data_IF_446928888662
#
_entry.id   IF_446928888662
#
_cell.length_a   1.000
_cell.length_b   1.000
_cell.length_c   1.000
_cell.angle_alpha   90.00
_cell.angle_beta   90.00
_cell.angle_gamma   90.00
#
_symmetry.space_group_name_H-M   'P 1'
#
loop_
_entity.id
_entity.type
_entity.pdbx_description
1 polymer ?
#
# COMPACT_ATOMS: atom_id res chain seq x y z
N UNK A 1 -11.81 -29.35 2.55
CA UNK A 1 -11.10 -28.25 2.10
C UNK A 1 -11.21 -27.23 1.91
N UNK A 2 -12.28 -26.08 1.87
CA UNK A 2 -12.80 -25.14 2.04
C UNK A 2 -12.62 -24.62 3.99
N UNK A 3 -12.71 -25.52 4.98
CA UNK A 3 -12.19 -25.10 6.41
C UNK A 3 -10.68 -24.67 6.32
N UNK A 4 -10.23 -25.40 5.88
CA UNK A 4 -8.26 -25.55 5.80
C UNK A 4 -8.00 -24.27 5.28
N UNK A 5 -8.58 -24.05 4.25
CA UNK A 5 -8.25 -22.12 3.05
C UNK A 5 -8.51 -21.63 4.11
N UNK A 6 -9.77 -21.27 4.99
CA UNK A 6 -10.26 -20.34 5.70
C UNK A 6 -8.86 -20.23 6.90
N UNK A 7 -8.80 -21.38 7.43
CA UNK A 7 -7.80 -21.58 8.06
C UNK A 7 -6.38 -20.95 7.83
N UNK A 8 -5.95 -21.49 6.88
CA UNK A 8 -5.01 -20.72 6.15
C UNK A 8 -4.88 -19.24 5.94
N UNK A 9 -5.82 -18.57 5.29
CA UNK A 9 -6.03 -17.12 4.88
C UNK A 9 -6.04 -16.67 6.68
N UNK A 10 -6.46 -16.86 7.68
CA UNK A 10 -6.57 -16.53 8.94
C UNK A 10 -5.68 -16.61 10.24
N UNK A 11 -5.06 -17.48 9.50
CA UNK A 11 -3.13 -17.81 9.78
C UNK A 11 -1.91 -17.02 9.12
N UNK A 12 -2.29 -16.85 8.21
CA UNK A 12 -1.55 -15.52 7.56
C UNK A 12 -1.89 -14.28 7.67
N UNK A 13 -3.25 -14.58 8.01
CA UNK A 13 -3.07 -13.03 9.04
C UNK A 13 -2.24 -12.64 10.40
N UNK A 14 -2.65 -13.69 10.84
CA UNK A 14 -1.77 -14.20 12.40
C UNK A 14 -0.33 -13.63 11.99
N UNK A 15 -0.14 -14.19 11.50
CA UNK A 15 1.88 -14.56 11.08
C UNK A 15 1.91 -12.93 10.59
N UNK A 16 1.53 -12.10 9.85
CA UNK A 16 1.29 -11.09 9.24
C UNK A 16 1.47 -9.82 10.74
N UNK A 17 0.74 -9.43 11.69
CA UNK A 17 0.32 -9.04 12.92
C UNK A 17 1.07 -9.29 13.53
N UNK A 18 1.98 -10.66 14.02
CA UNK A 18 2.99 -10.74 14.51
C UNK A 18 4.16 -10.51 14.05
N UNK A 19 4.45 -10.78 12.91
CA UNK A 19 5.30 -10.16 12.52
C UNK A 19 6.19 -8.92 12.53
N UNK A 20 4.62 -8.14 12.82
CA UNK A 20 5.31 -6.58 12.50
C UNK A 20 4.98 -5.74 13.98
N UNK A 21 4.71 -7.03 15.07
CA UNK A 21 5.03 -6.63 16.14
C UNK A 21 6.45 -6.64 16.80
N UNK A 22 6.92 -8.01 16.38
CA UNK A 22 8.59 -8.40 16.28
C UNK A 22 9.63 -7.16 15.56
N UNK A 23 9.08 -6.89 14.55
CA UNK A 23 10.02 -5.72 13.80
C UNK A 23 10.04 -4.89 14.10
N UNK A 24 8.57 -3.46 14.94
CA UNK A 24 8.70 -2.54 15.40
C UNK A 24 8.60 -2.67 17.08
N UNK A 25 8.84 -1.57 18.09
CA UNK A 25 8.46 -1.39 19.25
C UNK A 25 7.15 -1.84 19.77
N UNK A 26 7.12 -3.00 20.48
CA UNK A 26 5.49 -3.29 20.66
C UNK A 26 4.91 -1.61 21.30
N UNK A 27 3.64 -2.05 20.51
CA UNK A 27 2.54 -0.98 22.04
C UNK A 27 1.53 -2.21 22.00
N UNK A 28 1.10 -1.42 22.60
CA UNK A 28 -0.55 -1.94 23.63
C UNK A 28 -1.75 -2.44 22.46
N UNK A 29 -1.87 -1.48 21.29
CA UNK A 29 -2.44 -1.59 20.53
C UNK A 29 -2.12 -2.56 19.07
N UNK A 30 -0.28 -2.74 18.68
CA UNK A 30 -0.39 -3.53 17.63
C UNK A 30 -0.26 -4.89 18.75
N UNK A 31 0.24 -5.51 20.01
CA UNK A 31 0.00 -6.39 20.48
C UNK A 31 -1.55 -7.13 20.86
N UNK A 32 -2.33 -6.18 20.83
CA UNK A 32 -4.04 -6.39 21.10
C UNK A 32 -4.29 -6.91 19.58
N UNK A 33 -4.10 -6.73 18.69
CA UNK A 33 -4.37 -6.67 17.37
C UNK A 33 -3.73 -8.09 16.76
N UNK A 34 -2.80 -8.51 17.46
CA UNK A 34 -2.16 -9.93 17.03
C UNK A 34 -2.59 -10.79 17.91
N UNK A 35 -3.06 -10.25 19.17
CA UNK A 35 -3.70 -11.49 19.62
C UNK A 35 -5.00 -11.79 19.47
N UNK A 36 -6.08 -10.56 19.03
CA UNK A 36 -7.25 -10.84 18.31
C UNK A 36 -7.05 -11.67 16.85
N UNK A 37 -6.16 -11.99 15.96
CA UNK A 37 -6.06 -12.41 14.76
C UNK A 37 -5.79 -13.61 15.37
N UNK A 38 -4.85 -13.93 16.02
CA UNK A 38 -4.10 -15.27 16.73
C UNK A 38 -5.78 -16.43 17.58
N UNK A 39 -6.67 -15.52 18.12
CA UNK A 39 -8.06 -15.64 18.70
C UNK A 39 -8.59 -16.32 17.80
N UNK A 40 -9.03 -15.81 16.61
CA UNK A 40 -9.69 -15.87 15.52
C UNK A 40 -8.98 -16.89 14.53
N UNK A 41 -7.57 -17.09 14.06
CA UNK A 41 -6.60 -18.21 13.81
C UNK A 41 -6.89 -19.66 14.99
N UNK A 42 -7.08 -19.43 15.71
CA UNK A 42 -7.24 -20.92 16.86
C UNK A 42 -8.99 -21.09 16.79
N UNK A 43 -9.82 -20.33 16.78
CA UNK A 43 -11.18 -20.47 16.74
C UNK A 43 -11.44 -21.44 15.46
N UNK A 44 -11.25 -20.66 14.17
CA UNK A 44 -11.15 -20.94 13.51
C UNK A 44 -10.34 -22.82 12.63
N UNK A 45 -9.37 -22.90 13.58
CA UNK A 45 -8.65 -23.83 13.16
C UNK A 45 -9.52 -25.16 14.21
N UNK A 46 -9.78 -24.97 15.45
CA UNK A 46 -10.74 -25.78 16.31
C UNK A 46 -12.10 -26.46 15.82
N UNK A 47 -12.84 -25.40 14.99
CA UNK A 47 -13.68 -25.88 14.05
C UNK A 47 -13.93 -26.55 12.67
N UNK A 48 -12.33 -26.68 12.43
CA UNK A 48 -12.57 -27.98 11.52
C UNK A 48 -12.88 -29.09 12.04
N UNK A 49 -13.44 -30.02 11.00
CA UNK A 49 -14.33 -31.21 11.66
C UNK A 49 -13.20 -32.41 12.03
N UNK A 50 -11.95 -32.47 11.39
CA UNK A 50 -10.95 -33.16 11.91
C UNK A 50 -10.05 -32.56 13.13
N UNK A 51 -10.19 -31.86 14.04
CA UNK A 51 -9.19 -31.08 14.52
C UNK A 51 -10.65 -30.67 15.90
N UNK A 52 -11.37 -30.97 15.44
CA UNK A 52 -12.68 -31.30 16.73
C UNK A 52 -12.70 -32.46 17.05
N UNK A 53 -13.03 -32.88 16.53
CA UNK A 53 -12.82 -35.17 16.85
C UNK A 53 -11.73 -35.18 17.49
N UNK A 54 -10.22 -34.38 16.96
CA UNK A 54 -9.34 -34.88 17.62
C UNK A 54 -9.04 -34.37 19.29
N UNK A 55 -9.81 -33.28 19.23
CA UNK A 55 -9.34 -32.15 20.34
C UNK A 55 -10.71 -32.79 21.56
N UNK A 56 -11.42 -33.39 21.09
CA UNK A 56 -13.03 -34.09 21.49
C UNK A 56 -12.21 -35.45 22.39
N UNK A 57 -11.13 -36.67 21.18
CA UNK A 57 -11.05 -37.48 22.17
C UNK A 57 -9.87 -37.15 23.20
N UNK A 58 -9.23 -35.90 23.17
CA UNK A 58 -8.30 -35.39 24.52
C UNK A 58 -8.97 -35.85 25.98
N UNK A 59 -10.36 -35.23 25.67
CA UNK A 59 -11.34 -35.26 27.14
C UNK A 59 -12.50 -35.46 26.96
N UNK A 60 -12.91 -36.70 26.27
CA UNK A 60 -14.44 -37.05 26.22
C UNK A 60 -15.65 -36.90 27.16
N UNK A 61 -16.69 -35.92 26.30
CA UNK A 61 -18.01 -35.36 26.62
C UNK A 61 -17.64 -33.74 28.01
N UNK A 62 -16.13 -33.76 27.68
CA UNK A 62 -16.22 -32.16 28.54
C UNK A 62 -16.21 -31.29 28.15
N UNK A 63 -16.45 -31.48 26.78
CA UNK A 63 -17.11 -29.93 25.84
C UNK A 63 -15.91 -29.78 25.50
N UNK A 64 -15.05 -30.05 25.75
CA UNK A 64 -13.31 -29.10 25.56
C UNK A 64 -13.26 -28.13 24.35
N UNK A 65 -13.55 -28.66 22.77
CA UNK A 65 -13.57 -28.30 21.76
C UNK A 65 -14.38 -26.74 21.82
N UNK A 66 -15.65 -27.18 22.51
CA UNK A 66 -16.74 -25.46 22.34
C UNK A 66 -15.90 -25.01 23.26
N UNK A 67 -15.62 -24.96 24.53
CA UNK A 67 -14.87 -23.95 25.24
C UNK A 67 -13.60 -23.38 24.99
N UNK A 68 -13.10 -24.11 24.07
CA UNK A 68 -11.26 -23.16 23.57
C UNK A 68 -11.72 -22.54 22.78
N UNK A 69 -13.12 -22.90 21.35
CA UNK A 69 -13.32 -22.14 20.36
C UNK A 69 -14.31 -21.04 20.88
N UNK A 70 -15.30 -20.90 22.37
CA UNK A 70 -15.06 -19.76 23.05
C UNK A 70 -14.09 -18.60 23.43
N UNK A 71 -13.47 -19.17 24.13
CA UNK A 71 -11.96 -18.53 24.73
C UNK A 71 -11.46 -17.70 23.45
N UNK A 72 -11.12 -18.65 22.42
CA UNK A 72 -10.24 -17.94 21.28
C UNK A 72 -11.09 -16.83 20.70
N UNK A 73 -12.45 -17.09 20.89
CA UNK A 73 -13.34 -16.26 20.34
C UNK A 73 -13.40 -14.45 21.05
N UNK A 74 -13.34 -15.08 22.47
CA UNK A 74 -13.44 -14.16 24.00
C UNK A 74 -12.02 -13.49 23.62
N UNK A 75 -10.28 -14.01 23.49
CA UNK A 75 -9.52 -12.85 22.97
C UNK A 75 -9.68 -12.21 21.67
N UNK A 76 -10.31 -12.82 20.62
CA UNK A 76 -10.73 -11.57 19.69
C UNK A 76 -11.64 -10.59 19.81
N UNK A 77 -12.86 -10.59 20.63
CA UNK A 77 -13.49 -9.78 21.30
C UNK A 77 -12.18 -8.53 22.37
N UNK A 78 -12.01 -8.94 23.16
CA UNK A 78 -11.24 -8.40 24.06
C UNK A 78 -10.42 -7.12 23.14
N UNK A 79 -9.23 -8.15 22.01
CA UNK A 79 -8.01 -7.47 21.57
C UNK A 79 -8.87 -6.07 20.34
N UNK A 80 -9.89 -6.57 19.65
CA UNK A 80 -10.75 -5.38 18.72
C UNK A 80 -11.18 -4.36 19.66
N UNK A 81 -11.91 -4.89 20.91
CA UNK A 81 -11.94 -3.72 21.68
C UNK A 81 -10.98 -2.31 22.56
N UNK A 82 -9.68 -3.64 22.01
CA UNK A 82 -8.91 -2.33 22.85
C UNK A 82 -8.40 -1.62 21.49
N UNK A 83 -8.32 -1.97 20.04
CA UNK A 83 -8.91 -1.18 19.04
C UNK A 83 -9.57 -0.14 19.21
N UNK A 84 -10.63 -0.39 19.07
CA UNK A 84 -11.32 0.06 19.62
C UNK A 84 -11.74 1.44 20.34
N UNK A 85 -11.67 1.27 21.34
CA UNK A 85 -11.31 2.10 22.57
C UNK A 85 -10.06 3.40 22.25
N UNK A 86 -8.77 2.44 21.25
CA UNK A 86 -7.48 3.64 20.78
C UNK A 86 -8.39 4.85 20.07
N UNK A 87 -9.15 4.59 19.71
CA UNK A 87 -9.44 5.48 18.55
C UNK A 87 -10.36 6.42 19.18
N UNK A 88 -10.80 6.41 20.98
CA UNK A 88 -11.82 7.40 21.56
C UNK A 88 -10.87 8.92 21.69
N UNK A 89 -10.82 10.01 21.12
CA UNK A 89 -10.31 11.10 21.11
C UNK A 89 -9.80 11.19 23.16
N UNK A 90 -11.37 11.08 23.84
CA UNK A 90 -11.01 11.03 24.88
C UNK A 90 -9.90 9.99 25.75
N UNK A 91 -9.61 9.18 25.42
CA UNK A 91 -8.35 8.26 26.30
C UNK A 91 -7.10 8.82 25.64
N UNK A 92 -6.27 9.12 27.24
CA UNK A 92 -5.14 9.62 26.72
C UNK A 92 -4.09 8.63 26.54
N UNK A 93 -3.01 8.81 25.54
CA UNK A 93 -2.02 7.84 25.34
C UNK A 93 -1.31 6.91 26.77
N UNK A 94 -1.21 7.68 27.97
CA UNK A 94 -1.09 7.22 29.22
C UNK A 94 -1.67 6.03 29.34
N UNK A 95 -2.96 5.86 29.14
CA UNK A 95 -3.80 4.99 29.89
C UNK A 95 -3.68 3.63 28.83
N UNK A 96 -3.58 3.82 27.78
CA UNK A 96 -3.97 2.79 26.81
C UNK A 96 -3.32 1.74 27.32
N UNK A 97 -2.13 1.57 27.74
CA UNK A 97 -1.23 0.07 28.64
C UNK A 97 -2.27 -0.37 29.22
N UNK A 98 -2.46 0.57 30.69
CA UNK A 98 -3.35 -0.15 31.47
C UNK A 98 -4.58 -0.47 31.55
N UNK A 99 -5.23 0.25 30.20
CA UNK A 99 -6.32 -0.33 29.41
C UNK A 99 -6.28 -1.75 29.20
N UNK A 100 -5.44 -1.75 28.71
CA UNK A 100 -4.93 -2.96 27.27
C UNK A 100 -5.08 -4.59 28.37
N UNK A 101 -4.43 -4.30 29.50
CA UNK A 101 -4.13 -5.44 30.80
C UNK A 101 -5.35 -5.29 30.99
N UNK A 102 -6.16 -4.47 31.62
CA UNK A 102 -7.34 -4.50 32.57
C UNK A 102 -8.17 -5.41 31.12
N UNK A 103 -8.55 -4.87 30.61
CA UNK A 103 -9.44 -5.85 29.41
C UNK A 103 -9.02 -7.05 29.07
N UNK A 104 -7.17 -7.71 28.64
CA UNK A 104 -7.08 -8.59 28.44
C UNK A 104 -7.16 -9.80 29.85
N UNK A 105 -6.55 -9.15 31.48
CA UNK A 105 -6.67 -9.77 32.44
C UNK A 105 -8.54 -10.10 32.62
N UNK A 106 -9.81 -9.38 32.01
CA UNK A 106 -10.93 -9.86 32.19
C UNK A 106 -11.23 -10.97 31.21
N UNK A 107 -10.78 -10.71 30.45
CA UNK A 107 -11.00 -11.76 29.16
C UNK A 107 -9.88 -13.54 30.20
N UNK A 108 -8.81 -13.36 30.43
CA UNK A 108 -8.55 -14.75 31.09
C UNK A 108 -9.32 -14.95 31.95
N UNK A 109 -9.90 -14.07 32.72
CA UNK A 109 -10.49 -14.61 34.44
C UNK A 109 -11.86 -14.77 33.28
N UNK A 110 -12.65 -14.00 32.63
CA UNK A 110 -13.83 -15.09 31.89
C UNK A 110 -13.58 -16.37 30.73
N UNK A 111 -12.14 -16.66 30.87
CA UNK A 111 -12.00 -17.56 30.18
C UNK A 111 -11.36 -18.60 31.08
N UNK A 112 -11.63 -18.48 32.51
CA UNK A 112 -11.46 -19.65 33.39
C UNK A 112 -12.63 -19.34 33.76
N UNK A 113 -13.80 -19.14 34.24
CA UNK A 113 -15.25 -19.00 34.25
C UNK A 113 -15.65 -20.05 33.13
N UNK A 114 -15.52 -19.83 31.53
CA UNK A 114 -16.18 -20.45 30.81
C UNK A 114 -15.74 -21.70 30.87
N UNK A 115 -14.50 -22.04 31.45
CA UNK A 115 -13.80 -23.50 32.01
C UNK A 115 -14.47 -24.08 33.09
N UNK A 116 -14.94 -23.43 34.28
CA UNK A 116 -15.99 -23.55 35.14
C UNK A 116 -17.71 -23.83 34.28
N UNK A 117 -17.80 -23.51 33.31
CA UNK A 117 -19.28 -23.69 32.75
C UNK A 117 -20.45 -22.34 33.04
N UNK A 118 -19.80 -20.99 33.63
CA UNK A 118 -19.90 -20.26 33.69
C UNK A 118 -20.16 -19.13 32.57
N UNK A 119 -21.06 -19.52 31.73
CA UNK A 119 -21.09 -19.02 29.97
C UNK A 119 -21.74 -17.65 29.78
N UNK A 120 -22.47 -17.16 31.54
CA UNK A 120 -23.37 -15.76 31.27
C UNK A 120 -22.20 -15.04 31.44
N UNK A 121 -21.44 -14.48 32.15
CA UNK A 121 -20.37 -13.33 32.32
C UNK A 121 -19.83 -13.08 31.17
N UNK A 122 -19.35 -14.42 30.25
CA UNK A 122 -18.39 -14.39 29.23
C UNK A 122 -19.31 -14.03 27.73
N UNK A 123 -20.48 -14.19 27.79
CA UNK A 123 -21.53 -13.48 26.65
C UNK A 123 -21.69 -12.13 26.97
N UNK A 124 -22.10 -11.76 27.97
CA UNK A 124 -22.42 -10.32 28.54
C UNK A 124 -21.24 -9.62 28.08
N UNK A 125 -19.99 -9.66 28.49
CA UNK A 125 -18.89 -9.55 27.68
C UNK A 125 -18.88 -8.92 26.39
N UNK A 126 -18.57 -10.21 25.69
CA UNK A 126 -18.51 -10.71 24.36
C UNK A 126 -19.29 -9.58 23.80
N UNK A 127 -20.28 -10.08 23.91
CA UNK A 127 -21.74 -8.81 23.26
C UNK A 127 -21.16 -7.17 23.43
N UNK A 128 -20.97 -6.99 24.33
CA UNK A 128 -20.38 -5.55 24.75
C UNK A 128 -19.06 -5.08 24.02
N UNK A 129 -17.93 -6.31 24.29
CA UNK A 129 -17.25 -5.70 23.17
C UNK A 129 -17.24 -5.50 22.08
N UNK A 130 -18.00 -6.31 21.03
CA UNK A 130 -18.68 -6.66 19.90
C UNK A 130 -19.58 -5.85 19.79
N UNK A 131 -20.14 -5.38 20.08
CA UNK A 131 -21.21 -3.98 20.07
C UNK A 131 -20.25 -2.54 19.92
N UNK A 132 -19.02 -2.58 21.26
CA UNK A 132 -18.19 -1.38 21.01
C UNK A 132 -17.37 -0.87 19.61
N UNK A 133 -17.24 -2.35 19.22
CA UNK A 133 -16.57 -2.34 18.18
C UNK A 133 -17.01 -2.08 16.47
N UNK A 134 -18.25 -2.61 16.74
CA UNK A 134 -19.38 -2.20 15.75
C UNK A 134 -19.69 -0.34 15.66
N UNK A 135 -19.93 -0.11 16.91
CA UNK A 135 -20.33 1.09 17.06
C UNK A 135 -19.81 2.15 16.85
N UNK A 136 -18.20 1.86 17.28
CA UNK A 136 -16.87 2.72 17.13
C UNK A 136 -16.62 2.74 15.60
N UNK A 137 -16.43 1.20 14.94
CA UNK A 137 -16.26 0.90 13.18
C UNK A 137 -17.26 2.36 12.75
N UNK A 138 -18.73 1.50 12.85
CA UNK A 138 -19.43 2.26 12.10
C UNK A 138 -19.19 3.77 12.19
N UNK A 139 -18.88 4.95 13.24
CA UNK A 139 -18.57 6.00 12.91
C UNK A 139 -17.06 6.20 12.25
N UNK A 140 -16.37 5.42 11.72
CA UNK A 140 -15.29 5.76 11.47
C UNK A 140 -15.11 5.12 10.17
N UNK A 141 -16.39 4.81 9.52
CA UNK A 141 -16.20 4.32 7.78
C UNK A 141 -15.67 5.39 6.91
N UNK A 142 -14.75 5.67 6.76
CA UNK A 142 -14.45 6.52 5.10
C UNK A 142 -14.01 5.55 4.05
N UNK A 143 -14.18 6.56 2.97
CA UNK A 143 -14.48 5.79 1.72
C UNK A 143 -12.61 5.91 1.43
N UNK A 144 -11.60 5.58 2.02
CA UNK A 144 -10.22 5.33 2.26
C UNK A 144 -9.68 3.74 2.05
N UNK A 145 -8.65 3.65 1.82
CA UNK A 145 -8.15 2.13 1.26
C UNK A 145 -7.99 1.82 3.03
N UNK A 146 -7.95 2.42 4.14
CA UNK A 146 -7.61 2.28 5.79
C UNK A 146 -9.73 1.90 5.83
N UNK A 147 -10.74 2.65 5.22
CA UNK A 147 -11.45 2.56 5.75
C UNK A 147 -12.76 1.17 4.89
N UNK A 148 -12.04 1.12 3.92
CA UNK A 148 -12.22 -0.53 3.79
C UNK A 148 -11.89 -1.79 4.58
N UNK A 149 -10.56 -1.46 5.26
CA UNK A 149 -10.21 -2.27 6.16
C UNK A 149 -11.11 -2.67 7.09
N UNK A 150 -11.27 -1.26 7.61
CA UNK A 150 -12.61 -1.38 8.94
C UNK A 150 -13.98 -1.69 8.75
N UNK A 151 -14.30 -1.29 7.18
CA UNK A 151 -16.04 -2.04 7.12
C UNK A 151 -15.80 -3.28 7.00
N UNK A 152 -14.83 -4.27 6.68
CA UNK A 152 -14.64 -5.51 6.48
C UNK A 152 -14.46 -5.86 8.11
N UNK A 153 -13.74 -5.71 8.77
CA UNK A 153 -13.48 -5.97 10.52
C UNK A 153 -15.10 -6.03 10.87
N UNK A 154 -15.87 -4.65 10.35
CA UNK A 154 -16.83 -4.35 11.57
C UNK A 154 -18.39 -5.30 10.60
N UNK A 155 -17.92 -5.67 9.70
CA UNK A 155 -18.96 -6.61 9.06
C UNK A 155 -18.82 -7.94 9.43
N UNK A 156 -17.56 -8.56 9.61
CA UNK A 156 -17.00 -9.58 10.19
C UNK A 156 -17.36 -9.72 11.73
N UNK A 157 -17.32 -8.81 12.73
CA UNK A 157 -17.78 -8.26 13.79
C UNK A 157 -19.19 -8.42 14.30
N UNK A 158 -20.31 -7.72 13.45
CA UNK A 158 -21.59 -7.66 13.08
C UNK A 158 -22.24 -9.00 12.88
N UNK A 159 -21.25 -10.32 12.03
CA UNK A 159 -21.61 -11.52 11.79
C UNK A 159 -21.27 -12.51 13.34
N UNK A 160 -20.57 -12.30 13.99
CA UNK A 160 -20.25 -12.73 15.24
C UNK A 160 -21.15 -12.45 16.29
N UNK A 161 -21.38 -10.71 16.69
CA UNK A 161 -22.30 -10.50 17.17
C UNK A 161 -24.00 -11.00 16.76
N UNK A 162 -24.50 -10.88 16.22
CA UNK A 162 -25.50 -11.67 16.03
C UNK A 162 -25.68 -13.19 16.49
N UNK A 163 -24.53 -13.64 15.75
CA UNK A 163 -25.04 -15.60 16.45
C UNK A 163 -24.28 -15.53 17.79
N UNK A 164 -24.07 -14.65 18.39
CA UNK A 164 -23.21 -14.75 19.82
C UNK A 164 -24.27 -14.04 20.84
N UNK A 165 -25.33 -12.80 20.13
CA UNK A 165 -26.01 -12.60 20.53
C UNK A 165 -27.60 -13.56 20.88
N UNK A 166 -28.10 -14.16 19.30
CA UNK A 166 -29.05 -15.55 19.16
C UNK A 166 -28.51 -16.66 20.26
N UNK A 167 -27.20 -16.89 20.08
CA UNK A 167 -26.76 -18.12 21.18
C UNK A 167 -27.59 -17.94 22.41
N UNK A 168 -27.20 -16.58 22.97
CA UNK A 168 -27.58 -16.08 24.44
C UNK A 168 -28.82 -16.21 24.72
N UNK A 169 -29.58 -15.65 23.66
CA UNK A 169 -30.70 -15.22 23.40
C UNK A 169 -31.93 -16.94 23.96
N UNK A 170 -31.57 -17.63 22.85
CA UNK A 170 -31.87 -18.72 22.78
C UNK A 170 -31.49 -19.48 24.49
N UNK A 171 -30.49 -19.22 24.82
CA UNK A 171 -29.81 -20.13 25.66
C UNK A 171 -30.70 -19.37 27.33
N UNK A 172 -30.85 -18.56 26.97
CA UNK A 172 -32.07 -17.61 28.23
C UNK A 172 -33.04 -18.09 28.09
N UNK A 173 -33.90 -18.04 27.27
CA UNK A 173 -35.07 -18.60 26.78
C UNK A 173 -35.30 -19.85 27.03
N UNK A 174 -34.03 -21.29 27.06
CA UNK A 174 -34.33 -22.47 27.14
C UNK A 174 -34.38 -22.73 28.65
N UNK A 175 -33.81 -22.01 29.43
CA UNK A 175 -33.89 -21.89 30.59
C UNK A 175 -35.04 -22.20 31.42
N UNK A 176 -36.03 -21.64 30.38
CA UNK A 176 -37.34 -21.62 30.84
C UNK A 176 -37.92 -22.88 30.24
N UNK A 177 -37.72 -24.34 29.57
CA UNK A 177 -37.98 -25.35 28.90
C UNK A 177 -36.81 -26.21 28.54
N UNK A 178 -36.74 -27.21 29.58
CA UNK A 178 -36.18 -28.48 29.73
C UNK A 178 -35.38 -28.87 28.13
N UNK A 179 -34.05 -28.65 28.23
CA UNK A 179 -32.89 -30.22 27.73
C UNK A 179 -33.20 -30.52 26.76
N UNK A 180 -32.74 -29.65 25.30
CA UNK A 180 -32.71 -29.90 24.60
C UNK A 180 -31.08 -29.57 23.86
N UNK A 181 -29.96 -30.37 23.86
CA UNK A 181 -28.71 -29.91 23.42
C UNK A 181 -29.27 -29.48 21.86
N UNK A 182 -28.93 -28.37 21.56
CA UNK A 182 -28.99 -27.95 20.37
C UNK A 182 -28.04 -28.51 19.71
N UNK A 183 -27.85 -29.39 18.34
CA UNK A 183 -27.54 -29.87 17.55
C UNK A 183 -27.21 -29.06 15.77
N UNK A 184 -27.51 -27.82 16.51
CA UNK A 184 -27.51 -26.82 15.89
C UNK A 184 -25.85 -26.00 15.35
N UNK A 185 -24.77 -26.96 15.65
CA UNK A 185 -23.14 -26.97 15.88
C UNK A 185 -22.67 -26.88 14.20
N UNK A 186 -23.62 -27.62 13.44
CA UNK A 186 -23.76 -27.55 11.88
C UNK A 186 -23.82 -26.11 11.03
N UNK A 187 -25.02 -25.68 11.47
CA UNK A 187 -25.44 -24.86 10.73
C UNK A 187 -25.02 -23.55 11.26
N UNK A 188 -24.45 -23.22 11.95
CA UNK A 188 -23.56 -22.12 12.47
C UNK A 188 -22.22 -21.59 12.37
N UNK A 189 -21.56 -23.41 11.62
CA UNK A 189 -20.06 -23.33 11.59
C UNK A 189 -19.76 -22.70 10.32
N UNK A 190 -20.98 -22.63 9.79
CA UNK A 190 -20.14 -22.08 8.16
C UNK A 190 -20.47 -20.02 8.52
N UNK A 191 -21.25 -19.82 9.07
CA UNK A 191 -21.25 -17.98 9.48
C UNK A 191 -20.19 -18.16 10.14
N UNK A 192 -20.01 -18.95 11.20
CA UNK A 192 -18.48 -18.10 12.00
C UNK A 192 -17.57 -18.06 10.78
N UNK A 193 -17.34 -19.12 10.26
CA UNK A 193 -16.18 -18.95 9.09
C UNK A 193 -16.54 -18.10 7.99
N UNK A 194 -17.18 -17.51 7.60
CA UNK A 194 -17.40 -16.54 6.75
C UNK A 194 -16.98 -15.23 7.72
N UNK A 195 -17.00 -15.11 9.04
CA UNK A 195 -17.00 -14.05 9.65
C UNK A 195 -15.64 -13.68 10.22
N UNK A 196 -14.94 -15.27 10.59
CA UNK A 196 -13.66 -15.25 10.59
C UNK A 196 -12.86 -14.77 9.51
N UNK A 197 -13.26 -15.01 8.12
CA UNK A 197 -12.78 -14.37 7.00
C UNK A 197 -13.26 -13.25 6.90
N UNK A 198 -14.28 -12.62 7.05
CA UNK A 198 -13.75 -10.97 6.54
C UNK A 198 -13.06 -10.31 7.91
N UNK A 199 -13.36 -10.82 9.09
CA UNK A 199 -12.20 -9.99 9.90
C UNK A 199 -10.85 -10.09 9.46
N UNK A 200 -10.54 -11.70 9.36
CA UNK A 200 -9.01 -12.06 8.85
C UNK A 200 -8.40 -10.83 7.77
N UNK A 201 -9.18 -10.96 6.51
CA UNK A 201 -9.05 -9.94 5.35
C UNK A 201 -9.09 -8.60 6.04
N UNK A 202 -10.17 -8.35 6.52
CA UNK A 202 -9.90 -6.70 7.04
C UNK A 202 -8.92 -6.21 7.98
N UNK A 203 -8.86 -7.43 8.89
CA UNK A 203 -7.50 -7.31 9.69
C UNK A 203 -5.68 -7.13 8.90
N UNK A 204 -5.46 -7.63 7.94
CA UNK A 204 -4.74 -7.29 7.09
C UNK A 204 -4.62 -6.38 5.91
N UNK A 205 -5.85 -6.19 5.98
CA UNK A 205 -6.25 -5.58 4.32
C UNK A 205 -5.29 -4.12 4.56
N UNK A 206 -5.10 -3.30 5.54
CA UNK A 206 -3.90 -2.13 5.03
C UNK A 206 -2.95 -2.63 5.10
N UNK A 207 -2.03 -3.74 5.35
CA UNK A 207 -0.97 -4.49 5.24
C UNK A 207 -0.38 -4.71 4.09
N UNK A 208 -1.52 -5.33 3.21
CA UNK A 208 -1.59 -5.49 1.92
C UNK A 208 -1.88 -4.64 0.94
N UNK A 209 -2.48 -3.60 1.14
CA UNK A 209 -3.17 -2.37 0.41
C UNK A 209 -1.61 -1.23 0.09
N UNK A 210 -0.61 -1.16 1.40
CA UNK A 210 0.62 -0.72 1.02
C UNK A 210 1.76 -1.43 0.57
N UNK A 211 1.66 -3.19 0.58
CA UNK A 211 2.67 -3.23 0.07
C UNK A 211 2.45 -3.86 -1.39
N UNK A 212 0.66 -3.46 -1.88
CA UNK A 212 0.36 -3.61 -3.30
C UNK A 212 1.27 -2.38 -4.26
N UNK A 213 0.36 -1.00 -3.44
CA UNK A 213 0.83 0.12 -3.73
C UNK A 213 2.39 0.12 -4.15
N UNK A 214 3.28 -0.36 -2.84
CA UNK A 214 4.43 -0.36 -3.18
C UNK A 214 5.30 -1.08 -4.11
N UNK A 215 4.80 -2.07 -4.34
CA UNK A 215 5.06 -3.21 -5.10
C UNK A 215 4.77 -2.55 -7.15
N UNK A 216 3.86 -1.92 -6.38
CA UNK A 216 3.49 -1.45 -7.70
C UNK A 216 4.29 0.33 -8.03
N UNK A 217 4.71 0.71 -7.33
CA UNK A 217 6.18 1.64 -7.34
C UNK A 217 6.91 1.17 -7.66
N UNK A 218 7.04 0.35 -7.68
CA UNK A 218 8.93 -0.91 -7.47
C UNK A 218 8.32 -0.88 -8.93
N UNK A 219 7.36 -0.91 -9.63
CA UNK A 219 7.48 -1.96 -10.95
C UNK A 219 7.20 -0.39 -12.03
N UNK A 220 6.97 0.72 -11.58
CA UNK A 220 6.34 2.15 -12.33
C UNK A 220 7.99 2.64 -12.70
N UNK A 221 8.65 2.42 -11.58
CA UNK A 221 10.06 3.21 -11.46
C UNK A 221 11.17 2.04 -11.99
N UNK A 222 11.25 1.27 -12.26
CA UNK A 222 11.52 0.02 -13.12
C UNK A 222 12.78 0.28 -13.66
N UNK A 223 12.32 1.07 -14.79
CA UNK A 223 12.92 0.76 -16.28
C UNK A 223 13.86 2.19 -15.76
N UNK A 224 13.53 3.62 -15.16
CA UNK A 224 14.10 4.78 -15.03
C UNK A 224 15.24 3.98 -14.21
N UNK A 225 14.81 3.28 -13.05
CA UNK A 225 16.30 3.17 -12.15
C UNK A 225 16.62 2.12 -12.65
N UNK A 226 16.73 1.32 -13.77
CA UNK A 226 17.73 0.14 -14.24
C UNK A 226 18.54 1.00 -15.28
N UNK A 227 18.32 2.30 -15.66
CA UNK A 227 19.34 2.73 -16.68
C UNK A 227 19.46 3.84 -15.84
N UNK A 228 19.63 4.28 -15.15
CA UNK A 228 20.26 5.15 -14.12
C UNK A 228 21.32 4.65 -13.36
N UNK A 229 20.83 3.40 -12.73
CA UNK A 229 22.05 2.75 -12.21
C UNK A 229 22.83 2.01 -13.01
N UNK A 230 22.80 1.48 -14.06
CA UNK A 230 23.64 0.95 -15.30
C UNK A 230 24.49 2.38 -15.42
N UNK A 231 24.10 3.57 -15.50
CA UNK A 231 25.16 4.81 -15.73
C UNK A 231 26.17 5.27 -14.46
N UNK A 232 25.33 4.96 -13.16
CA UNK A 232 26.07 5.38 -11.68
C UNK A 232 25.91 3.87 -11.03
N UNK A 233 26.71 3.49 -11.03
CA UNK A 233 26.82 1.98 -10.13
C UNK A 233 26.82 2.39 -8.17
N UNK A 234 27.43 3.70 -8.74
CA UNK A 234 28.16 3.85 -6.97
C UNK A 234 26.96 4.46 -6.13
N UNK A 235 25.81 4.41 -6.82
CA UNK A 235 24.47 5.26 -6.05
C UNK A 235 23.74 3.88 -5.08
N UNK A 236 24.33 3.09 -5.39
CA UNK A 236 24.23 1.56 -4.82
C UNK A 236 24.70 1.87 -3.45
N UNK A 237 24.75 2.32 -2.31
CA UNK A 237 25.02 1.99 -1.18
C UNK A 237 24.74 0.39 -0.86
N UNK A 238 25.82 0.05 -0.48
CA UNK A 238 26.11 -1.71 0.02
C UNK A 238 24.62 -2.40 0.33
N UNK A 239 23.57 -2.20 0.88
CA UNK A 239 22.63 -2.74 1.48
C UNK A 239 21.40 -3.09 0.98
N UNK A 240 21.99 -3.88 -0.46
CA UNK A 240 21.15 -4.47 -0.98
C UNK A 240 20.13 -5.70 -0.53
N UNK A 241 18.91 -5.40 -0.28
CA UNK A 241 17.99 -6.65 -0.16
C UNK A 241 16.84 -7.09 0.30
N UNK A 242 17.59 -6.88 2.06
CA UNK A 242 16.55 -7.12 2.82
C UNK A 242 15.49 -6.64 3.29
N UNK A 243 15.38 -5.24 3.11
CA UNK A 243 14.09 -4.90 3.01
C UNK A 243 12.71 -4.98 2.76
N UNK A 244 11.86 -4.53 3.87
CA UNK A 244 10.27 -4.79 3.34
C UNK A 244 10.28 -4.13 1.71
N UNK A 245 8.98 -4.29 0.79
CA UNK A 245 8.63 -3.43 -0.48
C UNK A 245 8.44 -2.42 -0.34
N UNK A 246 7.80 -1.86 1.05
CA UNK A 246 8.02 -0.43 1.11
C UNK A 246 9.05 0.58 1.40
N UNK A 247 10.42 -0.28 2.27
CA UNK A 247 11.65 0.14 2.18
C UNK A 247 12.20 0.31 0.62
N UNK A 248 11.71 -0.77 0.13
CA UNK A 248 12.72 -0.48 -1.00
C UNK A 248 12.56 0.48 -2.28
N UNK A 249 11.02 0.76 -2.17
CA UNK A 249 10.72 1.73 -2.53
C UNK A 249 11.11 2.88 -2.84
N UNK A 250 10.83 3.42 -1.05
CA UNK A 250 11.79 4.32 -0.61
C UNK A 250 13.15 4.50 -0.80
N UNK A 251 13.72 3.40 -0.90
CA UNK A 251 15.48 3.59 -1.13
C UNK A 251 15.41 3.80 -3.11
N UNK A 252 14.45 3.12 -3.42
CA UNK A 252 14.81 3.32 -4.99
C UNK A 252 14.91 4.80 -5.10
N UNK A 253 13.51 5.64 -4.20
CA UNK A 253 13.44 6.70 -4.73
C UNK A 253 14.51 7.99 -4.50
N UNK A 254 15.51 7.40 -3.45
CA UNK A 254 16.58 7.94 -3.45
C UNK A 254 17.13 7.40 -3.96
N UNK A 255 17.89 6.61 -4.06
CA UNK A 255 18.74 6.24 -5.88
C UNK A 255 18.40 7.21 -6.99
N UNK A 256 17.03 7.08 -7.26
CA UNK A 256 16.95 7.68 -8.66
C UNK A 256 17.76 8.89 -8.67
N UNK A 257 17.40 9.88 -7.01
CA UNK A 257 17.52 11.25 -6.97
C UNK A 257 18.68 11.14 -6.63
N UNK A 258 19.72 10.52 -6.09
CA UNK A 258 20.71 10.49 -5.83
C UNK A 258 21.69 10.18 -7.31
N UNK A 259 20.88 9.75 -7.92
CA UNK A 259 21.81 9.27 -9.59
C UNK A 259 21.44 10.48 -10.85
N UNK A 260 20.56 10.93 -10.65
CA UNK A 260 20.05 12.72 -11.19
C UNK A 260 21.04 13.64 -10.99
N UNK A 261 20.91 13.65 -9.41
CA UNK A 261 21.96 15.00 -8.68
C UNK A 261 23.67 14.48 -9.40
N UNK A 262 23.80 13.16 -9.50
CA UNK A 262 25.32 12.53 -9.89
C UNK A 262 25.27 13.44 -11.49
N UNK A 263 24.29 12.88 -12.14
CA UNK A 263 24.08 13.23 -13.98
C UNK A 263 24.01 14.65 -14.32
N UNK A 264 23.37 15.60 -13.27
CA UNK A 264 23.20 16.94 -13.42
C UNK A 264 24.93 17.71 -13.09
N UNK A 265 25.28 16.91 -11.77
CA UNK A 265 26.74 17.65 -10.96
C UNK A 265 27.59 17.01 -12.20
N UNK A 266 28.17 15.79 -13.07
CA UNK A 266 28.80 15.73 -14.41
C UNK A 266 28.99 16.77 -15.38
N UNK A 267 27.56 17.60 -15.63
CA UNK A 267 27.44 18.27 -16.31
C UNK A 267 26.73 19.92 -16.13
N UNK A 268 28.40 20.44 -15.30
CA UNK A 268 28.38 21.78 -14.96
C UNK A 268 28.14 23.24 -15.32
N UNK A 269 26.98 23.12 -16.29
CA UNK A 269 26.44 24.34 -16.53
C UNK A 269 25.10 25.40 -15.81
N UNK A 270 25.29 26.20 -15.89
CA UNK A 270 23.91 26.75 -15.05
C UNK A 270 22.95 27.13 -16.24
N UNK A 271 22.10 26.23 -15.99
CA UNK A 271 21.12 26.62 -17.33
C UNK A 271 20.26 27.88 -16.67
N UNK A 272 20.33 29.04 -17.16
CA UNK A 272 19.37 30.31 -16.58
C UNK A 272 18.03 29.83 -17.05
N UNK A 273 17.55 29.24 -17.44
CA UNK A 273 16.09 29.12 -17.78
C UNK A 273 15.09 28.09 -16.39
N UNK A 274 14.71 28.80 -15.98
CA UNK A 274 13.39 28.94 -14.92
C UNK A 274 12.48 26.97 -15.20
N UNK A 275 12.49 26.44 -14.30
CA UNK A 275 11.59 24.85 -14.19
C UNK A 275 10.56 25.76 -14.69
N UNK A 276 9.42 24.97 -15.97
CA UNK A 276 8.00 25.16 -15.97
C UNK A 276 6.87 25.67 -14.71
N UNK A 277 6.09 26.09 -14.32
CA UNK A 277 4.97 26.45 -13.11
C UNK A 277 4.34 24.03 -13.14
N UNK A 278 4.02 23.95 -14.97
CA UNK A 278 3.63 22.88 -14.46
C UNK A 278 4.00 21.46 -14.15
N UNK A 279 3.52 20.85 -13.69
CA UNK A 279 4.48 19.41 -12.83
C UNK A 279 4.65 18.64 -13.81
N UNK A 280 3.58 18.35 -14.78
CA UNK A 280 3.56 17.70 -15.92
C UNK A 280 4.82 17.68 -16.84
N UNK A 281 4.96 18.86 -17.23
CA UNK A 281 5.66 19.32 -18.53
C UNK A 281 7.27 19.19 -17.78
N UNK A 282 7.28 19.75 -16.46
CA UNK A 282 8.63 19.58 -15.62
C UNK A 282 9.17 18.26 -16.11
N UNK A 283 8.45 17.25 -15.12
CA UNK A 283 8.29 15.49 -15.64
C UNK A 283 8.54 15.29 -16.76
N UNK A 284 8.22 15.65 -17.68
CA UNK A 284 8.50 15.21 -18.81
C UNK A 284 10.07 15.58 -19.42
N UNK A 285 10.46 16.51 -19.44
CA UNK A 285 11.53 17.39 -19.64
C UNK A 285 12.70 16.75 -19.11
N UNK A 286 12.95 16.52 -17.64
CA UNK A 286 13.27 15.83 -16.95
C UNK A 286 13.54 14.01 -17.58
N UNK A 287 12.00 13.34 -17.80
CA UNK A 287 12.70 12.29 -18.28
C UNK A 287 13.12 12.27 -19.50
N UNK A 288 12.81 12.91 -20.57
CA UNK A 288 13.66 13.19 -21.87
C UNK A 288 14.86 13.68 -21.72
N UNK A 289 15.71 14.09 -20.80
CA UNK A 289 17.30 14.48 -20.24
C UNK A 289 17.65 13.20 -19.85
N UNK A 290 16.88 12.33 -18.87
CA UNK A 290 16.91 11.19 -17.89
C UNK A 290 17.67 10.21 -19.48
N UNK A 291 16.76 9.99 -20.57
CA UNK A 291 16.76 9.35 -21.30
C UNK A 291 17.94 9.52 -22.52
N UNK A 292 17.92 10.17 -22.97
CA UNK A 292 19.44 11.27 -23.54
C UNK A 292 19.81 12.56 -23.27
N UNK A 293 20.76 12.07 -22.54
CA UNK A 293 21.36 13.43 -21.60
C UNK A 293 22.50 14.33 -22.70
N UNK A 294 22.59 13.79 -23.52
CA UNK A 294 24.25 14.11 -24.44
C UNK A 294 22.75 14.99 -25.62
N UNK A 295 21.53 14.81 -26.43
CA UNK A 295 21.33 14.86 -27.40
C UNK A 295 19.88 16.40 -26.45
N UNK A 296 19.87 15.96 -25.18
CA UNK A 296 18.82 17.42 -24.37
C UNK A 296 19.50 18.78 -23.88
N UNK A 297 18.38 19.36 -23.51
CA UNK A 297 18.84 20.33 -22.42
C UNK A 297 19.56 20.32 -21.58
N UNK A 298 20.96 20.91 -21.14
CA UNK A 298 21.48 20.56 -19.63
C UNK A 298 20.51 21.22 -18.82
N UNK A 299 20.57 20.49 -17.87
CA UNK A 299 19.44 20.69 -16.70
C UNK A 299 20.53 20.92 -15.01
N UNK A 300 20.44 22.15 -14.90
CA UNK A 300 20.75 22.54 -13.33
C UNK A 300 20.43 21.70 -12.24
N UNK A 301 20.39 21.60 -10.67
CA UNK A 301 20.06 21.13 -9.88
C UNK A 301 18.66 21.40 -9.10
N UNK A 302 18.38 22.46 -9.54
CA UNK A 302 16.91 23.22 -10.13
C UNK A 302 15.86 22.90 -10.63
N UNK A 303 16.00 22.01 -11.68
CA UNK A 303 15.42 20.89 -12.60
C UNK A 303 15.17 19.61 -11.60
N UNK A 304 16.44 18.97 -11.00
CA UNK A 304 15.70 17.61 -10.42
C UNK A 304 14.83 17.50 -8.83
N UNK A 305 14.98 19.28 -8.09
CA UNK A 305 14.29 19.22 -6.85
C UNK A 305 12.75 19.10 -7.36
N UNK A 306 12.11 18.71 -6.13
CA UNK A 306 10.79 18.01 -6.27
C UNK A 306 9.49 19.75 -6.29
N UNK A 307 8.98 20.13 -7.52
CA UNK A 307 8.02 21.24 -7.42
C UNK A 307 7.36 21.37 -5.79
N UNK A 308 7.37 22.72 -5.68
CA UNK A 308 6.84 23.29 -4.52
C UNK A 308 4.98 22.93 -4.52
N UNK A 309 5.30 22.04 -3.01
CA UNK A 309 4.11 21.45 -2.50
C UNK A 309 3.76 19.96 -3.06
N UNK A 310 4.94 19.75 -3.52
CA UNK A 310 5.61 17.88 -4.15
C UNK A 310 6.03 17.17 -3.35
N UNK A 311 5.66 16.06 -3.01
CA UNK A 311 6.76 15.29 -1.89
C UNK A 311 7.69 14.59 -2.52
N UNK A 312 8.69 13.86 -2.70
CA UNK A 312 10.17 13.85 -3.28
C UNK A 312 9.73 12.07 -4.35
N UNK A 313 9.30 11.74 -3.49
CA UNK A 313 8.50 10.43 -4.11
C UNK A 313 6.94 10.48 -4.96
N UNK A 314 6.47 11.60 -4.84
CA UNK A 314 5.33 11.94 -5.86
C UNK A 314 6.16 12.28 -7.50
N UNK A 315 7.14 12.91 -6.65
CA UNK A 315 7.58 14.01 -8.49
C UNK A 315 8.55 12.29 -9.19
N UNK A 316 9.55 11.81 -8.27
CA UNK A 316 10.17 10.06 -9.11
C UNK A 316 9.12 9.97 -9.62
N UNK A 317 7.97 9.61 -9.29
CA UNK A 317 7.07 9.29 -9.77
C UNK A 317 5.95 9.34 -10.97
N UNK A 318 6.34 10.55 -10.93
CA UNK A 318 5.31 11.38 -12.43
C UNK A 318 6.67 11.74 -13.34
N UNK A 319 8.13 11.33 -12.96
CA UNK A 319 9.12 11.55 -14.47
C UNK A 319 9.35 10.20 -14.61
N UNK A 320 9.21 9.45 -13.52
CA UNK A 320 8.99 7.55 -14.09
C UNK A 320 7.71 7.45 -14.86
N UNK A 321 6.57 7.99 -14.95
CA UNK A 321 5.48 7.83 -15.31
C UNK A 321 5.60 8.59 -17.11
N UNK A 322 6.36 9.67 -16.96
CA UNK A 322 6.91 10.05 -18.29
C UNK A 322 7.91 9.25 -19.37
N UNK A 323 8.45 8.75 -18.77
CA UNK A 323 9.72 7.99 -19.15
C UNK A 323 9.36 7.13 -19.59
N UNK A 324 8.24 6.16 -18.98
CA UNK A 324 7.91 4.92 -19.57
C UNK A 324 7.04 5.39 -20.98
N UNK A 325 6.14 6.25 -20.63
CA UNK A 325 5.20 6.97 -21.40
C UNK A 325 6.40 6.90 -23.18
N UNK A 326 6.96 7.83 -22.86
CA UNK A 326 8.11 8.12 -24.02
C UNK A 326 8.89 6.74 -24.73
N UNK A 327 8.95 5.55 -23.79
CA UNK A 327 9.83 4.07 -23.68
C UNK A 327 8.28 3.13 -24.80
N UNK A 328 7.29 3.54 -24.69
CA UNK A 328 6.33 2.71 -25.55
C UNK A 328 6.17 2.92 -26.37
N UNK A 329 6.37 4.37 -26.88
CA UNK A 329 6.39 5.07 -28.34
C UNK A 329 7.86 5.16 -28.98
N UNK A 330 8.55 5.03 -28.78
CA UNK A 330 10.17 4.75 -29.12
C UNK A 330 10.24 3.44 -29.70
N UNK A 331 9.19 2.18 -28.86
CA UNK A 331 9.26 0.49 -29.12
C UNK A 331 8.05 -0.16 -30.11
N UNK A 332 7.76 1.12 -30.23
CA UNK A 332 6.24 0.92 -31.77
C UNK A 332 6.90 0.60 -33.18
N UNK A 333 6.57 -0.61 -33.52
CA UNK A 333 7.59 -1.02 -34.75
C UNK A 333 7.17 -0.06 -35.94
N UNK A 334 5.72 0.50 -35.85
CA UNK A 334 5.36 1.63 -36.84
C UNK A 334 6.04 2.66 -37.61
N UNK A 335 7.20 3.44 -36.40
CA UNK A 335 7.66 4.46 -36.64
C UNK A 335 8.97 4.21 -36.89
N UNK A 336 9.40 3.00 -37.31
CA UNK A 336 10.27 2.80 -38.29
C UNK A 336 9.97 3.61 -39.46
N UNK A 337 10.47 4.92 -40.50
CA UNK A 337 10.39 5.30 -41.16
C UNK A 337 11.02 4.19 -42.76
N UNK A 338 9.70 4.03 -43.66
CA UNK A 338 10.37 3.63 -44.92
C UNK A 338 11.65 4.02 -45.31
N UNK A 339 13.19 3.50 -45.83
CA UNK A 339 14.14 3.53 -46.37
C UNK A 339 13.10 4.32 -47.70
N UNK A 340 14.56 5.35 -48.26
CA UNK A 340 14.36 6.04 -49.16
C UNK A 340 14.86 4.84 -50.08
N UNK A 341 14.07 4.24 -50.81
CA UNK A 341 14.46 3.20 -51.93
C UNK A 341 14.60 4.00 -52.84
N UNK A 342 15.78 4.42 -53.31
CA UNK A 342 16.04 5.51 -54.85
C UNK A 342 15.91 4.25 -55.97
N UNK A 343 14.39 4.26 -56.36
CA UNK A 343 14.16 3.83 -57.46
C UNK A 343 14.86 3.84 -58.50
N UNK A 344 15.46 4.12 -59.67
CA UNK A 344 15.85 4.40 -61.04
C UNK A 344 14.03 4.92 -62.02
N UNK A 345 13.74 5.77 -61.53
CA UNK A 345 12.84 6.17 -62.80
C UNK A 345 13.57 6.56 -64.38
N UNK A 346 12.87 5.61 -65.32
CA UNK A 346 13.78 5.72 -66.54
C UNK A 346 12.75 6.99 -66.88
N UNK A 347 13.62 8.15 -67.54
CA UNK A 347 13.65 9.50 -68.09
C UNK A 347 12.85 8.75 -69.66
N UNK A 348 11.61 9.50 -69.88
CA UNK A 348 11.41 9.41 -71.13
C UNK A 348 11.74 10.11 -71.74
N UNK A 349 12.74 10.33 -73.21
CA UNK A 349 13.18 11.19 -74.31
C UNK A 349 12.38 11.72 -74.69
N UNK A 350 12.29 13.13 -74.71
CA UNK A 350 11.36 14.88 -74.83
C UNK A 350 12.66 15.25 -75.51
N UNK A 351 12.15 15.13 -77.27
CA UNK A 351 13.24 16.25 -77.93
C UNK A 351 12.25 17.48 -77.91
N UNK A 352 13.61 18.46 -76.74
CA UNK A 352 12.90 19.84 -77.48
C UNK A 352 13.80 21.01 -77.75
N UNK A 353 13.57 21.68 -79.12
CA UNK A 353 14.59 22.48 -79.19
C UNK A 353 14.93 23.69 -78.72
N UNK A 354 16.73 23.90 -79.48
CA UNK A 354 17.39 25.33 -79.41
C UNK A 354 16.47 26.64 -79.06
N UNK A 355 16.41 27.42 -77.61
CA UNK A 355 16.20 28.70 -77.49
C UNK A 355 16.41 29.21 -76.59
N UNK A 356 17.72 29.78 -76.85
CA UNK A 356 18.42 31.11 -75.44
C UNK A 356 18.37 31.35 -74.21
N UNK A 357 19.61 31.37 -73.43
CA UNK A 357 19.48 31.66 -72.13
C UNK A 357 19.02 33.39 -72.12
N UNK A 358 18.10 33.63 -71.22
CA UNK A 358 18.41 35.22 -70.38
C UNK A 358 19.53 35.01 -68.75
N UNK A 359 21.06 35.64 -68.52
CA UNK A 359 21.22 35.73 -67.86
C UNK A 359 20.84 37.19 -66.57
N UNK A 360 20.88 36.94 -64.98
CA UNK A 360 20.60 38.17 -64.81
C UNK A 360 20.97 37.33 -63.23
N UNK A 361 22.50 37.91 -62.67
CA UNK A 361 23.13 38.85 -62.21
C UNK A 361 22.92 38.81 -60.45
N UNK A 362 23.72 38.55 -59.30
CA UNK A 362 24.05 38.61 -58.40
C UNK A 362 24.04 39.96 -57.62
N UNK A 363 22.69 40.52 -56.88
CA UNK A 363 23.04 41.45 -55.96
C UNK A 363 23.68 41.53 -54.46
N UNK A 364 24.73 41.72 -54.02
CA UNK A 364 25.53 42.38 -52.89
C UNK A 364 25.25 43.14 -52.54
N UNK A 365 24.61 43.33 -51.42
CA UNK A 365 24.64 44.43 -50.37
C UNK A 365 25.46 44.47 -49.09
N UNK A 366 26.27 45.08 -48.46
CA UNK A 366 26.83 45.39 -47.31
C UNK A 366 25.64 46.46 -46.91
N UNK A 367 25.94 46.52 -45.35
CA UNK A 367 26.25 47.72 -44.64
C UNK A 367 26.78 47.48 -43.51
N UNK A 368 27.95 48.51 -43.52
CA UNK A 368 28.78 48.24 -42.02
C UNK A 368 27.56 49.52 -40.76
N UNK A 369 27.64 48.88 -39.22
CA UNK A 369 28.49 49.40 -37.90
C UNK A 369 28.49 51.14 -38.16
N UNK A 370 27.75 51.45 -36.89
CA UNK A 370 28.34 52.31 -36.06
C UNK A 370 27.78 51.82 -34.91
N UNK A 371 28.16 51.81 -33.20
CA UNK A 371 29.09 52.91 -33.23
C UNK A 371 28.78 53.58 -31.71
N UNK A 372 28.91 53.35 -30.61
CA UNK A 372 28.98 53.95 -29.09
C UNK A 372 28.21 53.24 -28.07
N UNK A 373 29.21 52.81 -27.03
CA UNK A 373 29.15 53.12 -25.59
C UNK A 373 30.22 53.89 -25.06
N UNK A 374 29.76 54.11 -23.54
CA UNK A 374 28.84 53.74 -22.61
C UNK A 374 28.85 54.66 -21.59
N UNK A 375 27.97 54.49 -20.30
CA UNK A 375 28.11 55.02 -19.05
C UNK A 375 27.77 54.31 -18.36
N UNK A 376 28.44 53.57 -17.86
CA UNK A 376 28.00 53.51 -15.83
C UNK A 376 28.88 54.23 -15.03
N UNK A 377 28.68 55.27 -13.70
CA UNK A 377 28.84 54.01 -12.81
C UNK A 377 27.87 54.85 -11.52
N UNK A 378 27.80 53.41 -10.40
CA UNK A 378 27.75 53.97 -8.89
C UNK A 378 26.39 54.32 -8.04
N UNK A 379 26.47 52.89 -7.53
CA UNK A 379 26.35 52.60 -6.07
C UNK A 379 25.93 54.14 -5.23
N UNK A 380 25.69 53.17 -3.64
CA UNK A 380 24.83 54.33 -2.71
C UNK A 380 24.10 53.81 -2.23
N UNK A 381 23.71 53.71 -0.74
CA UNK A 381 23.36 52.54 -0.16
C UNK A 381 22.74 53.22 1.11
N UNK A 382 21.32 52.26 1.65
CA UNK A 382 20.82 52.11 2.53
C UNK A 382 20.39 51.20 3.00
#
# INVERSE_FOLDING_TARGET
MMAWIVALVVWIAAGARIGRVLARKPTPLRNAMAIAVVGAAVASTIVIPDVWALVEKLSPGSGLPRTLTFVAWLFFAAGSAIGAISVWPMVPRRWMRPIAVAVLATAVVLGIAAWLDLMIPVFVFMTAALALVIGTGLRHVEWTPLGRGIALIVVGTSILFVTVTVTVTVAVALIGELSGEPDGHLHMAGVHRAAAMLVSVGAVWVLAEMAVRARRDLRRTRDIHRTLVERFPEVISGVGGTGSSVLRASDRVAQILDAMYVQSGAGMFETHSRPPVSAREHARIVAQWVRDPVGGDVLDTRWIAAPAGMSPRRWVLAIADEYNRGTEESDDPAAEDPAVESSNVDLPTVDLPNGDLPTVELEVTDTSTSGTSPEEPRVGPR
#
